data_IF_719290471154
#
_entry.id   IF_719290471154
#
_cell.length_a   1.000
_cell.length_b   1.000
_cell.length_c   1.000
_cell.angle_alpha   90.00
_cell.angle_beta   90.00
_cell.angle_gamma   90.00
#
_symmetry.space_group_name_H-M   'P 1'
#
loop_
_entity.id
_entity.type
_entity.pdbx_description
1 polymer ?
#
# COMPACT_ATOMS: atom_id res chain seq x y z
N UNK A 1 13.10 -3.40 -31.86
CA UNK A 1 13.74 -3.35 -31.00
C UNK A 1 13.20 -3.81 -29.68
N UNK A 2 14.03 -4.74 -29.12
CA UNK A 2 13.76 -5.37 -27.84
C UNK A 2 14.15 -4.70 -26.63
N UNK A 3 14.84 -3.47 -26.69
CA UNK A 3 15.10 -2.88 -25.97
C UNK A 3 14.32 -2.25 -25.31
N UNK A 4 13.28 -1.46 -26.32
CA UNK A 4 12.00 -0.99 -25.70
C UNK A 4 11.09 -1.68 -24.68
N UNK A 5 10.68 -3.53 -25.14
CA UNK A 5 10.14 -3.76 -24.46
C UNK A 5 10.85 -4.50 -22.99
N UNK A 6 11.99 -4.95 -22.67
CA UNK A 6 12.79 -4.78 -22.02
C UNK A 6 12.71 -3.68 -20.90
N UNK A 7 12.99 -2.44 -21.00
CA UNK A 7 12.30 -1.12 -20.19
C UNK A 7 11.34 -1.09 -19.60
N UNK A 8 10.03 -1.74 -20.87
CA UNK A 8 8.72 -2.05 -20.01
C UNK A 8 8.72 -3.16 -19.12
N UNK A 9 9.33 -4.27 -19.26
CA UNK A 9 9.33 -5.42 -18.33
C UNK A 9 10.04 -5.16 -17.25
N UNK A 10 11.20 -3.99 -17.01
CA UNK A 10 11.84 -3.96 -15.69
C UNK A 10 11.38 -2.79 -14.97
N UNK A 11 10.44 -1.69 -15.68
CA UNK A 11 9.64 -1.22 -14.84
C UNK A 11 9.35 -1.84 -13.23
N UNK A 12 9.91 -1.09 -12.45
CA UNK A 12 9.22 -1.93 -11.28
C UNK A 12 8.26 -0.74 -10.54
N UNK A 13 7.29 -1.07 -9.59
CA UNK A 13 6.43 -0.29 -9.18
C UNK A 13 6.40 -0.91 -7.50
N UNK A 14 6.93 0.55 -6.87
CA UNK A 14 7.36 0.53 -5.31
C UNK A 14 5.83 0.31 -4.54
N UNK A 15 5.64 -0.55 -3.59
CA UNK A 15 4.62 -0.48 -2.99
C UNK A 15 5.27 -0.97 -1.30
N UNK A 16 3.87 0.62 -0.53
CA UNK A 16 4.25 0.51 0.96
C UNK A 16 2.84 0.14 1.35
N UNK A 17 2.45 -0.66 2.39
CA UNK A 17 1.53 -1.74 2.80
C UNK A 17 1.56 -1.16 4.28
N UNK A 18 -0.23 -0.77 4.49
CA UNK A 18 -0.46 -0.16 5.96
C UNK A 18 -1.45 -1.04 6.46
N UNK A 19 -0.99 -1.80 7.91
CA UNK A 19 -2.97 -1.97 8.02
C UNK A 19 -2.33 -2.13 9.47
N UNK A 20 -3.19 -1.93 10.70
CA UNK A 20 -2.67 -2.24 11.81
C UNK A 20 -2.66 -3.84 12.97
N UNK A 21 -3.26 -4.71 11.92
CA UNK A 21 -2.76 -6.00 12.17
C UNK A 21 -1.82 -6.39 11.59
N UNK A 22 -0.51 -6.82 12.30
CA UNK A 22 0.04 -7.59 11.78
C UNK A 22 0.41 -8.77 10.74
N UNK A 23 -0.76 -9.38 11.03
CA UNK A 23 -1.11 -10.68 10.59
C UNK A 23 -1.46 -10.99 8.44
N UNK A 24 -2.60 -9.66 9.31
CA UNK A 24 -2.92 -9.13 8.01
C UNK A 24 -1.98 -8.40 7.05
N UNK A 25 -1.71 -7.65 7.72
CA UNK A 25 -0.16 -6.85 6.92
C UNK A 25 0.53 -7.52 6.19
N UNK A 26 0.88 -8.84 6.24
CA UNK A 26 1.74 -9.68 5.98
C UNK A 26 1.21 -10.37 4.99
N UNK A 27 -0.07 -10.64 5.43
CA UNK A 27 -0.58 -11.54 4.29
C UNK A 27 -0.50 -10.64 2.81
N UNK A 28 -1.17 -9.30 3.08
CA UNK A 28 -1.40 -8.19 2.03
C UNK A 28 -0.26 -8.20 1.19
N UNK A 29 0.94 -7.80 2.10
CA UNK A 29 2.33 -7.80 1.24
C UNK A 29 2.62 -9.27 0.54
N UNK A 30 2.27 -9.93 0.93
CA UNK A 30 3.00 -11.33 0.07
C UNK A 30 1.90 -11.52 -1.07
N UNK A 31 0.60 -11.03 -0.86
CA UNK A 31 -0.37 -11.51 -2.27
C UNK A 31 0.13 -10.55 -3.15
N UNK A 32 0.28 -8.93 -2.54
CA UNK A 32 0.44 -8.37 -3.37
C UNK A 32 1.39 -8.24 -4.50
N UNK A 33 2.45 -8.95 -3.51
CA UNK A 33 3.68 -9.17 -4.54
C UNK A 33 3.61 -10.43 -5.07
N UNK A 34 2.95 -11.11 -5.17
CA UNK A 34 2.75 -12.19 -6.22
C UNK A 34 1.91 -11.57 -7.11
N UNK A 35 1.19 -10.63 -7.54
CA UNK A 35 0.32 -10.02 -8.49
C UNK A 35 0.88 -9.85 -9.71
N UNK A 36 2.39 -9.42 -9.53
CA UNK A 36 3.23 -9.24 -10.78
C UNK A 36 4.41 -9.16 -10.28
N UNK A 37 5.36 -9.78 -11.18
CA UNK A 37 7.35 -9.39 -10.92
C UNK A 37 7.57 -8.07 -10.65
N UNK A 38 6.73 -7.02 -11.02
CA UNK A 38 6.84 -5.90 -11.57
C UNK A 38 6.84 -5.04 -9.69
N UNK A 39 5.85 -5.74 -9.15
CA UNK A 39 5.52 -4.99 -7.38
C UNK A 39 6.35 -5.32 -6.79
N UNK A 40 6.77 -4.40 -6.03
CA UNK A 40 8.33 -4.70 -4.87
C UNK A 40 7.70 -3.60 -4.10
N UNK A 41 7.53 -4.44 -2.49
CA UNK A 41 7.44 -4.18 -1.35
C UNK A 41 8.40 -3.38 -1.13
N UNK A 42 8.61 -2.02 -0.71
CA UNK A 42 9.65 -1.21 -0.30
C UNK A 42 9.26 -1.30 1.66
N UNK A 43 8.66 -0.89 1.97
CA UNK A 43 7.91 -1.31 3.38
C UNK A 43 7.23 -1.31 3.42
N UNK A 44 6.18 -2.21 4.39
CA UNK A 44 5.58 -2.35 5.33
C UNK A 44 5.10 -1.95 7.01
N UNK A 45 4.47 -1.47 7.23
CA UNK A 45 4.64 -1.07 8.57
C UNK A 45 2.94 -0.86 8.80
N UNK A 46 2.81 -1.09 10.31
CA UNK A 46 1.32 -1.05 11.24
C UNK A 46 1.27 -0.02 12.33
N UNK A 47 2.27 1.02 11.74
CA UNK A 47 1.91 2.42 12.31
C UNK A 47 1.63 3.42 11.25
N UNK A 48 0.70 3.95 11.04
CA UNK A 48 -0.12 5.22 10.96
C UNK A 48 0.67 6.43 10.73
N UNK A 49 1.73 6.77 11.39
CA UNK A 49 2.49 7.86 11.65
C UNK A 49 3.43 7.29 10.79
N UNK A 50 3.98 6.04 10.91
CA UNK A 50 5.19 5.52 10.03
C UNK A 50 4.78 5.86 8.13
N UNK A 51 3.86 5.25 7.76
CA UNK A 51 2.97 5.29 6.66
C UNK A 51 3.41 6.91 5.88
N UNK A 52 2.89 7.43 6.73
CA UNK A 52 2.77 9.04 6.45
C UNK A 52 3.78 9.58 6.42
N UNK A 53 5.10 9.36 7.54
CA UNK A 53 6.47 9.68 7.61
C UNK A 53 6.92 9.52 5.97
N UNK A 54 6.79 8.17 6.32
CA UNK A 54 7.95 7.58 4.59
C UNK A 54 7.00 7.98 3.16
N UNK A 55 6.11 8.20 3.22
CA UNK A 55 5.32 9.12 2.20
C UNK A 55 5.89 10.66 1.75
N UNK A 56 6.05 10.75 3.04
CA UNK A 56 6.02 12.39 3.12
C UNK A 56 8.19 12.53 2.36
N UNK A 57 8.58 11.07 2.76
CA UNK A 57 9.96 11.65 2.73
C UNK A 57 10.96 10.91 1.16
N UNK A 58 11.12 11.59 0.07
CA UNK A 58 11.53 12.12 -0.36
C UNK A 58 12.06 9.80 -1.25
N UNK A 59 13.20 9.55 -0.98
CA UNK A 59 13.67 8.29 -0.99
C UNK A 59 12.89 7.29 -0.63
N UNK A 60 11.84 7.22 0.60
CA UNK A 60 10.96 6.53 1.27
C UNK A 60 9.63 6.07 0.72
N UNK A 61 8.95 7.18 -0.46
CA UNK A 61 8.19 7.69 -1.12
C UNK A 61 7.33 5.99 -2.23
N UNK A 62 6.26 5.48 -2.10
CA UNK A 62 6.23 4.42 -2.69
C UNK A 62 5.45 4.74 -3.76
N UNK A 63 4.83 4.04 -4.90
CA UNK A 63 4.62 4.69 -6.26
C UNK A 63 3.03 4.50 -6.02
N UNK A 64 2.77 3.67 -4.91
CA UNK A 64 0.93 2.43 -4.55
C UNK A 64 1.18 2.32 -3.03
N UNK A 65 0.60 2.75 -2.65
CA UNK A 65 0.12 2.85 -1.18
C UNK A 65 -0.95 1.99 -1.00
N UNK A 66 -0.93 0.32 -0.25
CA UNK A 66 -2.18 -0.19 -0.01
C UNK A 66 -2.50 0.32 1.63
N UNK A 67 -3.59 1.22 1.98
CA UNK A 67 -3.88 1.00 2.85
C UNK A 67 -5.27 0.00 3.53
N UNK A 68 -5.32 -0.46 4.73
CA UNK A 68 -6.64 -1.61 4.84
C UNK A 68 -7.54 0.21 5.81
N UNK A 69 -8.51 -0.14 5.24
CA UNK A 69 -9.27 0.88 5.55
C UNK A 69 -9.91 0.95 6.92
N UNK A 70 -9.98 -0.28 7.98
CA UNK A 70 -10.51 -0.76 9.14
C UNK A 70 -9.43 -0.20 10.25
N UNK A 71 -8.41 0.48 10.17
CA UNK A 71 -7.32 1.06 11.20
C UNK A 71 -8.38 1.97 12.38
N UNK A 72 -7.62 1.11 13.69
CA UNK A 72 -7.85 2.30 14.81
C UNK A 72 -7.59 3.12 14.89
N UNK A 73 -7.93 4.29 15.67
CA UNK A 73 -8.45 5.41 16.40
C UNK A 73 -8.17 6.41 14.79
N UNK A 74 -7.11 6.66 14.31
CA UNK A 74 -7.31 6.82 12.91
C UNK A 74 -7.41 6.00 11.83
N UNK A 75 -8.83 6.75 10.64
CA UNK A 75 -9.23 5.74 9.62
C UNK A 75 -8.59 6.05 8.48
N UNK A 76 -8.43 4.73 8.08
CA UNK A 76 -7.77 4.61 6.20
C UNK A 76 -8.10 5.72 5.25
N UNK A 77 -9.42 6.40 5.46
CA UNK A 77 -9.73 7.08 4.96
C UNK A 77 -8.99 8.55 5.26
N UNK A 78 -9.02 8.68 6.24
CA UNK A 78 -7.71 9.89 7.06
C UNK A 78 -6.29 9.89 6.35
N UNK A 79 -5.84 9.10 6.32
CA UNK A 79 -4.11 9.03 6.03
C UNK A 79 -4.42 9.04 4.63
N UNK A 80 -5.59 8.20 3.67
CA UNK A 80 -5.23 8.73 2.14
C UNK A 80 -5.76 10.46 2.15
N UNK A 81 -6.28 10.96 2.84
CA UNK A 81 -6.77 12.09 2.49
C UNK A 81 -5.47 13.08 2.91
N UNK A 82 -4.80 13.02 3.93
CA UNK A 82 -3.31 13.50 4.12
C UNK A 82 -1.96 13.39 3.56
N UNK A 83 -2.92 12.24 2.69
CA UNK A 83 -1.29 11.82 1.96
C UNK A 83 -1.48 12.65 0.59
N UNK A 84 -3.33 12.79 0.18
CA UNK A 84 -3.07 12.80 -0.95
C UNK A 84 -3.04 14.47 -1.22
N UNK A 85 -3.59 15.29 -0.24
CA UNK A 85 -2.73 16.62 -0.21
C UNK A 85 -1.68 17.07 -0.39
N UNK A 86 -0.66 16.05 0.13
CA UNK A 86 0.58 16.62 0.30
C UNK A 86 1.44 15.48 -1.07
N UNK A 87 1.15 14.60 -1.04
CA UNK A 87 1.94 13.46 -2.68
C UNK A 87 0.39 12.99 -3.36
N UNK A 88 0.39 13.75 -4.52
CA UNK A 88 -1.12 13.81 -4.89
C UNK A 88 -0.88 12.58 -6.08
N UNK A 89 0.60 12.35 -6.34
CA UNK A 89 0.93 11.31 -7.02
C UNK A 89 1.10 9.94 -6.75
N UNK A 90 0.92 9.60 -5.52
CA UNK A 90 0.84 7.92 -4.88
C UNK A 90 -0.70 7.82 -5.56
N UNK A 91 -0.96 6.60 -5.79
CA UNK A 91 -1.71 5.52 -6.03
C UNK A 91 -2.08 5.36 -4.76
N UNK A 92 -3.24 5.14 -4.76
CA UNK A 92 -3.67 4.89 -3.17
C UNK A 92 -4.54 3.57 -3.53
N UNK A 93 -4.29 2.85 -2.94
CA UNK A 93 -5.64 1.24 -2.90
C UNK A 93 -6.10 1.01 -1.11
N UNK A 94 -7.16 0.91 -1.52
CA UNK A 94 -7.94 0.64 -0.14
C UNK A 94 -8.21 -0.21 -0.33
N UNK A 95 -8.49 -1.03 0.99
CA UNK A 95 -8.38 -2.50 1.31
C UNK A 95 -9.30 -2.95 2.66
N UNK A 96 -10.08 -3.91 2.59
CA UNK A 96 -11.11 -4.19 3.61
C UNK A 96 -10.59 -5.35 4.19
N UNK A 97 -10.55 -6.15 5.56
CA UNK A 97 -10.53 -7.05 5.49
C UNK A 97 -11.78 -7.98 6.12
N UNK A 98 -12.61 -6.92 6.16
CA UNK A 98 -13.80 -6.95 6.85
C UNK A 98 -14.67 -7.76 5.69
N UNK A 99 -14.59 -8.06 4.61
CA UNK A 99 -15.16 -8.33 3.58
C UNK A 99 -15.10 -9.87 3.85
N UNK A 100 -13.74 -10.06 4.46
CA UNK A 100 -13.72 -11.58 4.11
C UNK A 100 -14.35 -12.12 5.25
N UNK A 101 -14.47 -11.67 6.39
CA UNK A 101 -15.12 -12.15 7.30
C UNK A 101 -16.46 -12.98 7.37
N UNK A 102 -16.83 -14.43 6.98
CA UNK A 102 -18.22 -15.04 6.73
C UNK A 102 -19.00 -14.41 7.92
N UNK A 103 -18.37 -14.04 8.66
CA UNK A 103 -19.29 -13.95 10.16
C UNK A 103 -20.04 -12.54 10.14
N UNK A 104 -19.48 -11.20 8.96
CA UNK A 104 -20.31 -10.08 8.96
C UNK A 104 -21.25 -9.72 7.79
N UNK A 105 -21.85 -10.94 7.18
CA UNK A 105 -22.37 -10.65 6.42
C UNK A 105 -24.07 -10.51 7.07
N UNK A 106 -24.34 -10.37 8.05
CA UNK A 106 -25.27 -10.70 9.10
C UNK A 106 -26.10 -9.28 8.61
#
# INVERSE_FOLDING_TARGET
MGGMTDLSDSHTISIGVLDNDSLALNAIAVMTSRLSPRFHIIWSTTSPAMALQRCMTHGARPDVLVVDMALGGITGADICARIRRRTPTIGLVCVTSYDLDPYRQD
#
